data_IF_291643766109
#
_entry.id   IF_291643766109
#
_cell.length_a   1.000
_cell.length_b   1.000
_cell.length_c   1.000
_cell.angle_alpha   90.00
_cell.angle_beta   90.00
_cell.angle_gamma   90.00
#
_symmetry.space_group_name_H-M   'P 1'
#
loop_
_entity.id
_entity.type
_entity.pdbx_description
1 polymer ?
2 polymer ?
3 polymer ?
4 water ?
#
# COMPACT_ATOMS: atom_id res chain seq x y z
N UNK A 1 20.00 -8.42 0.00
CA UNK A 1 18.78 -8.71 -0.81
C UNK A 1 18.53 -7.58 -1.80
N UNK A 2 17.45 -7.70 -2.56
CA UNK A 2 17.15 -6.68 -3.54
C UNK A 2 16.48 -5.44 -2.92
N UNK A 3 16.47 -4.35 -3.67
CA UNK A 3 15.90 -3.08 -3.21
C UNK A 3 15.15 -2.39 -4.35
N UNK A 4 14.26 -1.48 -3.98
CA UNK A 4 13.51 -0.71 -4.95
C UNK A 4 13.20 0.72 -4.50
N UNK A 5 13.07 1.60 -5.48
CA UNK A 5 12.47 2.91 -5.27
C UNK A 5 11.27 3.05 -6.20
N UNK A 6 10.14 3.46 -5.63
CA UNK A 6 8.90 3.55 -6.39
C UNK A 6 8.10 4.80 -6.03
N UNK A 7 7.57 5.45 -7.06
CA UNK A 7 6.68 6.58 -6.88
C UNK A 7 5.26 6.27 -7.37
N UNK A 8 4.27 6.69 -6.56
CA UNK A 8 2.85 6.48 -6.86
C UNK A 8 2.11 7.82 -6.90
N UNK A 9 1.26 7.99 -7.91
CA UNK A 9 0.54 9.25 -8.15
C UNK A 9 -0.93 8.99 -8.48
N UNK A 10 -1.85 9.61 -7.75
CA UNK A 10 -3.29 9.55 -8.04
C UNK A 10 -3.87 10.95 -8.23
N UNK A 11 -4.59 11.17 -9.33
CA UNK A 11 -5.34 12.41 -9.55
C UNK A 11 -6.79 12.06 -9.77
N UNK A 12 -7.69 12.77 -9.07
CA UNK A 12 -9.14 12.55 -9.16
C UNK A 12 -9.83 13.87 -9.50
N UNK A 13 -10.42 13.95 -10.71
CA UNK A 13 -11.10 15.18 -11.15
C UNK A 13 -12.25 15.57 -10.23
N UNK A 14 -12.50 16.87 -10.13
CA UNK A 14 -13.55 17.47 -9.28
C UNK A 14 -14.44 18.35 -10.18
N UNK A 15 -15.44 17.72 -10.84
CA UNK A 15 -16.20 18.32 -11.95
C UNK A 15 -16.76 19.75 -11.75
N UNK A 16 -17.41 20.01 -10.63
CA UNK A 16 -18.06 21.31 -10.44
C UNK A 16 -17.18 22.56 -10.49
N UNK A 17 -15.92 22.45 -10.04
CA UNK A 17 -15.06 23.62 -9.84
C UNK A 17 -13.62 23.22 -9.51
N UNK A 18 -12.68 23.84 -10.20
CA UNK A 18 -11.27 23.75 -9.85
C UNK A 18 -10.52 22.56 -10.42
N UNK A 19 -9.28 22.41 -9.98
CA UNK A 19 -8.40 21.35 -10.44
C UNK A 19 -8.58 20.05 -9.66
N UNK A 20 -8.05 18.94 -10.19
CA UNK A 20 -8.19 17.66 -9.49
C UNK A 20 -7.42 17.57 -8.17
N UNK A 21 -7.88 16.68 -7.29
CA UNK A 21 -7.11 16.27 -6.12
C UNK A 21 -5.93 15.42 -6.58
N UNK A 22 -4.72 15.82 -6.19
CA UNK A 22 -3.49 15.13 -6.61
C UNK A 22 -2.71 14.71 -5.37
N UNK A 23 -2.38 13.42 -5.31
CA UNK A 23 -1.61 12.88 -4.18
C UNK A 23 -0.44 12.09 -4.72
N UNK A 24 0.76 12.42 -4.24
CA UNK A 24 1.99 11.76 -4.64
C UNK A 24 2.68 11.18 -3.39
N UNK A 25 3.11 9.92 -3.47
CA UNK A 25 3.88 9.31 -2.40
C UNK A 25 5.13 8.63 -2.97
N UNK A 26 6.24 8.66 -2.24
CA UNK A 26 7.48 7.99 -2.68
C UNK A 26 7.97 6.98 -1.65
N UNK A 27 8.50 5.86 -2.14
CA UNK A 27 8.91 4.72 -1.30
C UNK A 27 10.31 4.23 -1.61
N UNK A 28 11.03 3.84 -0.56
CA UNK A 28 12.20 3.00 -0.74
C UNK A 28 11.82 1.69 -0.08
N UNK A 29 11.82 0.61 -0.86
CA UNK A 29 11.30 -0.68 -0.39
C UNK A 29 9.90 -0.47 0.23
N UNK A 30 9.69 -0.88 1.48
CA UNK A 30 8.39 -0.66 2.14
C UNK A 30 8.35 0.57 3.05
N UNK A 31 9.28 1.50 2.84
CA UNK A 31 9.33 2.72 3.66
C UNK A 31 8.91 3.95 2.85
N UNK A 32 7.81 4.59 3.25
CA UNK A 32 7.45 5.85 2.61
C UNK A 32 8.40 6.95 3.08
N UNK A 33 8.96 7.73 2.15
CA UNK A 33 9.92 8.80 2.47
C UNK A 33 9.53 10.23 2.06
N UNK A 34 8.66 10.38 1.05
CA UNK A 34 8.15 11.70 0.64
C UNK A 34 6.64 11.67 0.33
N UNK A 35 6.02 12.85 0.33
CA UNK A 35 4.61 13.01 -0.05
C UNK A 35 4.32 14.41 -0.55
N UNK A 36 3.30 14.50 -1.40
CA UNK A 36 2.72 15.78 -1.77
C UNK A 36 1.21 15.58 -1.85
N UNK A 37 0.46 16.46 -1.20
CA UNK A 37 -0.98 16.45 -1.25
C UNK A 37 -1.42 17.84 -1.68
N UNK A 38 -2.18 17.92 -2.77
CA UNK A 38 -2.66 19.22 -3.28
C UNK A 38 -3.63 19.93 -2.31
N UNK A 39 -4.25 19.18 -1.41
CA UNK A 39 -5.18 19.77 -0.43
C UNK A 39 -4.47 20.31 0.82
N UNK A 40 -3.16 20.06 0.91
CA UNK A 40 -2.34 20.53 2.03
C UNK A 40 -1.90 21.98 1.87
N UNK A 41 -1.70 22.65 3.01
CA UNK A 41 -1.38 24.08 3.04
C UNK A 41 -0.01 24.45 2.42
N UNK A 42 0.99 23.59 2.59
CA UNK A 42 2.37 23.96 2.24
C UNK A 42 2.65 24.04 0.74
N UNK A 43 1.99 23.20 -0.05
CA UNK A 43 2.24 23.14 -1.48
C UNK A 43 3.73 22.82 -1.77
N UNK A 44 4.33 22.00 -0.92
CA UNK A 44 5.72 21.55 -1.08
C UNK A 44 5.79 20.04 -0.96
N UNK A 45 6.75 19.40 -1.65
CA UNK A 45 7.13 18.04 -1.30
C UNK A 45 7.55 18.00 0.18
N UNK A 46 7.02 17.04 0.93
CA UNK A 46 7.27 16.91 2.37
C UNK A 46 8.06 15.63 2.69
N UNK A 47 9.01 15.69 3.64
CA UNK A 47 9.65 14.50 4.21
C UNK A 47 8.72 13.61 5.03
N UNK A 48 8.85 12.30 4.87
CA UNK A 48 8.15 11.33 5.70
C UNK A 48 9.08 10.29 6.34
N UNK A 49 10.39 10.48 6.22
CA UNK A 49 11.37 9.63 6.89
C UNK A 49 12.55 10.48 7.32
N UNK A 50 13.05 10.29 8.56
CA UNK A 50 14.12 11.12 9.11
C UNK A 50 15.32 11.28 8.16
N UNK A 51 15.78 10.19 7.56
CA UNK A 51 16.95 10.22 6.65
C UNK A 51 16.84 11.07 5.38
N UNK A 52 15.62 11.40 4.96
CA UNK A 52 15.48 12.30 3.79
C UNK A 52 15.67 13.78 4.16
N UNK A 53 15.57 14.08 5.44
CA UNK A 53 15.73 15.44 5.93
C UNK A 53 17.17 15.88 5.87
N UNK A 54 18.07 14.91 5.73
CA UNK A 54 19.49 15.16 5.44
C UNK A 54 19.66 16.01 4.19
N UNK A 55 18.72 15.89 3.25
CA UNK A 55 18.80 16.59 1.97
C UNK A 55 18.51 18.07 2.15
N UNK A 56 19.18 18.90 1.36
CA UNK A 56 19.16 20.36 1.55
C UNK A 56 18.02 21.05 0.81
N UNK A 57 17.91 22.39 0.97
CA UNK A 57 16.81 23.15 0.38
C UNK A 57 16.70 23.06 -1.13
N UNK A 58 17.83 22.87 -1.82
CA UNK A 58 17.81 22.71 -3.29
C UNK A 58 17.02 21.47 -3.66
N UNK A 59 17.30 20.37 -2.95
CA UNK A 59 16.56 19.12 -3.15
C UNK A 59 15.07 19.38 -3.08
N UNK A 60 14.62 19.98 -1.98
CA UNK A 60 13.21 20.22 -1.78
C UNK A 60 12.60 21.16 -2.82
N UNK A 61 13.31 22.24 -3.18
CA UNK A 61 12.88 23.11 -4.28
C UNK A 61 12.69 22.31 -5.57
N UNK A 62 13.70 21.53 -5.93
CA UNK A 62 13.68 20.72 -7.15
C UNK A 62 12.55 19.68 -7.17
N UNK A 63 12.38 18.95 -6.05
CA UNK A 63 11.34 17.94 -5.98
C UNK A 63 9.96 18.58 -6.05
N UNK A 64 9.78 19.71 -5.38
CA UNK A 64 8.50 20.43 -5.41
C UNK A 64 8.12 20.86 -6.83
N UNK A 65 9.08 21.42 -7.55
CA UNK A 65 8.86 21.86 -8.93
C UNK A 65 8.45 20.69 -9.81
N UNK A 66 9.15 19.56 -9.65
CA UNK A 66 8.88 18.37 -10.46
C UNK A 66 7.52 17.75 -10.15
N UNK A 67 7.19 17.64 -8.86
CA UNK A 67 5.91 17.06 -8.47
C UNK A 67 4.72 17.94 -8.93
N UNK A 68 4.92 19.27 -8.95
CA UNK A 68 3.94 20.17 -9.54
C UNK A 68 3.78 19.99 -11.05
N UNK A 69 4.88 19.72 -11.76
CA UNK A 69 4.82 19.38 -13.18
C UNK A 69 4.02 18.07 -13.41
N UNK A 70 4.28 17.07 -12.57
CA UNK A 70 3.54 15.81 -12.60
C UNK A 70 2.03 16.11 -12.47
N UNK A 71 1.69 16.96 -11.51
CA UNK A 71 0.30 17.32 -11.23
C UNK A 71 -0.38 17.98 -12.44
N UNK A 72 0.34 18.86 -13.14
CA UNK A 72 -0.22 19.51 -14.32
C UNK A 72 -0.43 18.58 -15.52
N UNK A 73 0.54 17.70 -15.78
CA UNK A 73 0.39 16.63 -16.77
C UNK A 73 -0.88 15.80 -16.50
N UNK A 74 -1.07 15.39 -15.25
CA UNK A 74 -2.27 14.65 -14.85
C UNK A 74 -3.57 15.42 -15.10
N UNK A 75 -3.57 16.72 -14.80
CA UNK A 75 -4.75 17.56 -15.05
C UNK A 75 -5.07 17.63 -16.55
N UNK A 76 -4.04 17.86 -17.36
CA UNK A 76 -4.19 17.83 -18.84
C UNK A 76 -4.73 16.46 -19.29
N UNK A 77 -4.11 15.40 -18.78
CA UNK A 77 -4.51 14.02 -19.06
C UNK A 77 -5.98 13.72 -18.80
N UNK A 78 -6.50 14.15 -17.65
CA UNK A 78 -7.92 13.91 -17.37
C UNK A 78 -8.85 14.48 -18.45
N UNK A 79 -8.56 15.68 -18.94
CA UNK A 79 -9.31 16.31 -20.04
C UNK A 79 -9.19 15.61 -21.39
N UNK A 80 -7.97 15.24 -21.76
CA UNK A 80 -7.71 14.48 -23.00
C UNK A 80 -8.42 13.13 -22.97
N UNK A 81 -8.28 12.41 -21.86
CA UNK A 81 -8.86 11.08 -21.71
C UNK A 81 -10.38 11.12 -21.74
N UNK A 82 -10.94 12.18 -21.17
CA UNK A 82 -12.38 12.43 -21.26
C UNK A 82 -12.81 12.60 -22.71
N UNK A 83 -11.97 13.27 -23.51
CA UNK A 83 -12.21 13.42 -24.93
C UNK A 83 -12.07 12.12 -25.71
N UNK A 84 -10.97 11.41 -25.48
CA UNK A 84 -10.70 10.12 -26.13
C UNK A 84 -11.83 9.14 -25.91
N UNK A 85 -12.46 9.18 -24.74
CA UNK A 85 -13.49 8.22 -24.35
C UNK A 85 -14.93 8.75 -24.44
N UNK A 86 -15.11 9.96 -24.96
CA UNK A 86 -16.44 10.56 -25.18
C UNK A 86 -17.27 10.58 -23.90
N UNK A 87 -16.69 11.09 -22.82
CA UNK A 87 -17.39 11.14 -21.55
C UNK A 87 -17.83 12.57 -21.25
N UNK A 88 -18.89 12.70 -20.46
CA UNK A 88 -19.41 14.00 -20.05
C UNK A 88 -18.47 14.76 -19.09
N UNK A 89 -18.93 15.91 -18.58
CA UNK A 89 -18.23 16.67 -17.54
C UNK A 89 -18.77 16.35 -16.16
N UNK A 90 -19.86 15.59 -16.10
CA UNK A 90 -20.60 15.37 -14.86
C UNK A 90 -19.92 14.43 -13.86
N UNK A 91 -19.20 13.44 -14.36
CA UNK A 91 -18.59 12.41 -13.51
C UNK A 91 -17.16 12.68 -13.09
N UNK A 92 -16.79 12.14 -11.93
CA UNK A 92 -15.41 12.18 -11.46
C UNK A 92 -14.64 11.05 -12.10
N UNK A 93 -13.43 11.34 -12.58
CA UNK A 93 -12.52 10.31 -13.13
C UNK A 93 -11.13 10.32 -12.47
N UNK A 94 -10.36 9.26 -12.70
CA UNK A 94 -9.12 9.00 -11.98
C UNK A 94 -7.99 8.62 -12.96
N UNK A 95 -6.81 9.20 -12.76
CA UNK A 95 -5.59 8.68 -13.38
C UNK A 95 -4.63 8.23 -12.29
N UNK A 96 -3.91 7.13 -12.58
CA UNK A 96 -2.94 6.58 -11.65
C UNK A 96 -1.66 6.29 -12.40
N UNK A 97 -0.54 6.69 -11.80
CA UNK A 97 0.79 6.46 -12.34
C UNK A 97 1.69 5.83 -11.28
N UNK A 98 2.47 4.85 -11.70
CA UNK A 98 3.48 4.28 -10.84
C UNK A 98 4.73 4.13 -11.69
N UNK A 99 5.87 4.51 -11.11
CA UNK A 99 7.16 4.23 -11.74
C UNK A 99 8.29 4.05 -10.73
N UNK A 100 9.39 3.46 -11.19
CA UNK A 100 10.54 3.22 -10.34
C UNK A 100 11.52 2.19 -10.85
N UNK A 101 12.45 1.80 -9.98
CA UNK A 101 13.55 0.90 -10.37
C UNK A 101 13.81 -0.14 -9.29
N UNK A 102 14.21 -1.33 -9.72
CA UNK A 102 14.65 -2.42 -8.85
C UNK A 102 16.15 -2.64 -8.99
N UNK A 103 16.83 -2.92 -7.88
CA UNK A 103 18.24 -3.32 -7.92
C UNK A 103 18.40 -4.60 -7.09
N UNK A 104 19.39 -5.42 -7.45
CA UNK A 104 19.62 -6.66 -6.72
C UNK A 104 20.48 -6.45 -5.49
N UNK A 105 21.00 -7.56 -4.95
CA UNK A 105 21.84 -7.54 -3.76
C UNK A 105 23.14 -6.73 -3.95
N UNK A 106 23.68 -6.75 -5.16
CA UNK A 106 24.85 -5.94 -5.52
C UNK A 106 24.53 -4.47 -5.78
N UNK A 107 23.26 -4.11 -5.63
CA UNK A 107 22.77 -2.74 -5.84
C UNK A 107 22.87 -2.24 -7.29
N UNK A 108 22.99 -3.17 -8.24
CA UNK A 108 23.00 -2.82 -9.66
C UNK A 108 21.60 -2.93 -10.26
N UNK A 109 21.30 -2.06 -11.22
CA UNK A 109 20.04 -2.08 -11.97
C UNK A 109 19.58 -3.48 -12.35
N UNK A 110 18.31 -3.78 -12.03
CA UNK A 110 17.70 -5.05 -12.41
C UNK A 110 16.57 -4.86 -13.41
N UNK A 111 15.64 -3.97 -13.07
CA UNK A 111 14.56 -3.61 -13.97
C UNK A 111 13.94 -2.27 -13.60
N UNK A 112 13.27 -1.68 -14.57
CA UNK A 112 12.58 -0.40 -14.40
C UNK A 112 11.17 -0.54 -14.92
N UNK A 113 10.30 0.36 -14.49
CA UNK A 113 8.89 0.30 -14.86
C UNK A 113 8.23 1.67 -14.88
N UNK A 114 7.20 1.80 -15.71
CA UNK A 114 6.43 3.02 -15.82
C UNK A 114 5.08 2.68 -16.43
N UNK A 115 4.05 2.65 -15.59
CA UNK A 115 2.71 2.23 -16.01
C UNK A 115 1.65 3.25 -15.57
N UNK A 116 0.53 3.27 -16.29
CA UNK A 116 -0.48 4.32 -16.21
C UNK A 116 -1.87 3.70 -16.38
N UNK A 117 -2.84 4.13 -15.57
CA UNK A 117 -4.21 3.62 -15.60
C UNK A 117 -5.23 4.74 -15.58
N UNK A 118 -6.36 4.50 -16.23
CA UNK A 118 -7.48 5.44 -16.24
C UNK A 118 -8.72 4.75 -15.69
N UNK A 119 -9.33 5.35 -14.67
CA UNK A 119 -10.47 4.73 -13.95
C UNK A 119 -10.21 3.26 -13.57
N UNK A 120 -9.04 3.01 -12.99
CA UNK A 120 -8.65 1.67 -12.51
C UNK A 120 -8.27 0.63 -13.54
N UNK A 121 -8.18 1.01 -14.81
CA UNK A 121 -7.85 0.07 -15.89
C UNK A 121 -6.52 0.41 -16.58
N UNK A 122 -5.75 -0.62 -16.92
CA UNK A 122 -4.54 -0.50 -17.74
C UNK A 122 -4.77 0.42 -18.94
N UNK A 123 -3.91 1.44 -19.08
CA UNK A 123 -3.96 2.32 -20.22
C UNK A 123 -2.70 2.10 -21.06
N UNK A 124 -1.55 2.52 -20.54
CA UNK A 124 -0.27 2.29 -21.20
C UNK A 124 0.85 2.04 -20.17
N UNK A 125 1.77 1.14 -20.52
CA UNK A 125 2.90 0.77 -19.67
C UNK A 125 4.12 0.62 -20.55
N UNK A 126 5.28 0.97 -20.00
CA UNK A 126 6.55 0.74 -20.66
C UNK A 126 6.83 -0.74 -20.55
N UNK A 127 7.39 -1.33 -21.61
CA UNK A 127 7.78 -2.75 -21.55
C UNK A 127 9.08 -2.94 -20.81
N UNK A 128 9.40 -4.21 -20.50
CA UNK A 128 10.59 -4.59 -19.71
C UNK A 128 11.91 -4.12 -20.31
N UNK A 129 12.00 -4.12 -21.64
CA UNK A 129 13.20 -3.64 -22.34
C UNK A 129 13.38 -2.12 -22.24
N UNK A 130 12.38 -1.41 -21.69
CA UNK A 130 12.35 0.06 -21.59
C UNK A 130 12.50 0.75 -22.96
N UNK A 131 12.13 0.02 -24.00
CA UNK A 131 12.25 0.51 -25.38
C UNK A 131 10.90 0.67 -26.09
N UNK A 132 9.87 -0.02 -25.58
CA UNK A 132 8.55 -0.05 -26.23
C UNK A 132 7.38 0.02 -25.24
N UNK A 133 6.17 0.13 -25.80
CA UNK A 133 4.97 0.40 -25.01
C UNK A 133 3.87 -0.65 -25.20
N UNK A 134 3.12 -0.89 -24.13
CA UNK A 134 1.93 -1.73 -24.16
C UNK A 134 0.70 -0.85 -24.05
N UNK A 135 -0.07 -0.75 -25.14
CA UNK A 135 -1.28 0.06 -25.14
C UNK A 135 -2.48 -0.88 -25.13
N UNK A 136 -3.38 -0.67 -24.17
CA UNK A 136 -4.50 -1.58 -23.92
C UNK A 136 -5.60 -1.49 -24.98
N UNK A 137 -5.77 -0.29 -25.54
CA UNK A 137 -6.87 0.00 -26.47
C UNK A 137 -6.48 1.08 -27.47
N UNK A 138 -7.40 1.44 -28.36
CA UNK A 138 -7.11 2.42 -29.42
C UNK A 138 -6.83 3.85 -28.92
N UNK A 139 -7.41 4.25 -27.78
CA UNK A 139 -7.02 5.51 -27.15
C UNK A 139 -5.53 5.49 -26.75
N UNK A 140 -5.13 4.40 -26.09
CA UNK A 140 -3.75 4.22 -25.66
C UNK A 140 -2.77 4.08 -26.84
N UNK A 141 -3.22 3.45 -27.93
CA UNK A 141 -2.43 3.37 -29.17
C UNK A 141 -2.14 4.75 -29.76
N UNK A 142 -3.12 5.67 -29.68
CA UNK A 142 -2.88 7.07 -30.08
C UNK A 142 -1.77 7.72 -29.25
N UNK A 143 -1.79 7.49 -27.94
CA UNK A 143 -0.74 7.97 -27.04
C UNK A 143 0.63 7.36 -27.35
N UNK A 144 0.66 6.07 -27.62
CA UNK A 144 1.85 5.34 -28.00
C UNK A 144 2.51 5.96 -29.25
N UNK A 145 1.70 6.26 -30.26
CA UNK A 145 2.22 6.93 -31.46
C UNK A 145 2.88 8.27 -31.11
N UNK A 146 2.18 9.06 -30.29
CA UNK A 146 2.65 10.36 -29.78
C UNK A 146 3.97 10.25 -28.98
N UNK A 147 3.99 9.34 -28.01
CA UNK A 147 5.18 9.10 -27.21
C UNK A 147 6.34 8.49 -28.03
N UNK A 148 6.03 7.78 -29.12
CA UNK A 148 7.07 7.23 -30.02
C UNK A 148 7.74 8.33 -30.85
N UNK A 149 6.92 9.23 -31.41
CA UNK A 149 7.41 10.39 -32.15
C UNK A 149 8.35 11.25 -31.30
N UNK A 150 7.98 11.42 -30.03
CA UNK A 150 8.66 12.31 -29.11
C UNK A 150 9.78 11.63 -28.33
N UNK A 151 10.01 10.34 -28.58
CA UNK A 151 11.07 9.55 -27.94
C UNK A 151 11.02 9.53 -26.42
N UNK A 152 9.83 9.30 -25.89
CA UNK A 152 9.58 9.33 -24.46
C UNK A 152 10.26 8.13 -23.78
N UNK A 153 10.20 6.97 -24.40
CA UNK A 153 10.85 5.76 -23.85
C UNK A 153 12.33 5.98 -23.57
N UNK A 154 12.99 6.66 -24.52
CA UNK A 154 14.41 6.98 -24.43
C UNK A 154 14.76 7.83 -23.21
N UNK A 155 13.91 8.81 -22.90
CA UNK A 155 14.11 9.70 -21.74
C UNK A 155 13.87 8.93 -20.44
N UNK A 156 12.84 8.08 -20.44
CA UNK A 156 12.49 7.29 -19.26
C UNK A 156 13.55 6.24 -18.97
N UNK A 157 14.05 5.60 -20.01
CA UNK A 157 15.11 4.61 -19.86
C UNK A 157 16.35 5.21 -19.18
N UNK A 158 16.70 6.42 -19.59
CA UNK A 158 17.87 7.11 -19.02
C UNK A 158 17.69 7.37 -17.52
N UNK A 159 16.51 7.82 -17.14
CA UNK A 159 16.19 8.04 -15.72
C UNK A 159 16.21 6.71 -14.98
N UNK A 160 15.46 5.74 -15.49
CA UNK A 160 15.29 4.45 -14.81
C UNK A 160 16.59 3.67 -14.60
N UNK A 161 17.52 3.78 -15.56
CA UNK A 161 18.82 3.12 -15.46
C UNK A 161 19.86 3.98 -14.74
N UNK A 162 19.66 5.29 -14.75
CA UNK A 162 20.67 6.22 -14.23
C UNK A 162 20.34 6.83 -12.88
N UNK A 163 19.70 7.99 -12.93
CA UNK A 163 19.25 8.71 -11.76
C UNK A 163 18.52 7.82 -10.75
N UNK A 164 17.56 7.04 -11.24
CA UNK A 164 16.76 6.21 -10.36
C UNK A 164 17.67 5.30 -9.50
N UNK A 165 18.54 4.55 -10.17
CA UNK A 165 19.52 3.65 -9.53
C UNK A 165 20.48 4.42 -8.64
N UNK A 166 20.98 5.55 -9.14
CA UNK A 166 21.97 6.35 -8.41
C UNK A 166 21.41 6.92 -7.10
N UNK A 167 20.19 7.44 -7.15
CA UNK A 167 19.53 8.03 -5.97
C UNK A 167 18.95 7.02 -4.95
N UNK A 168 18.51 5.85 -5.42
CA UNK A 168 18.24 4.71 -4.53
C UNK A 168 19.50 4.28 -3.75
N UNK A 169 20.63 4.08 -4.46
CA UNK A 169 21.92 3.81 -3.81
C UNK A 169 22.22 4.85 -2.73
N UNK A 170 22.03 6.12 -3.08
CA UNK A 170 22.24 7.24 -2.16
C UNK A 170 21.30 7.18 -0.94
N UNK A 171 20.02 6.87 -1.19
CA UNK A 171 19.05 6.78 -0.10
C UNK A 171 19.34 5.61 0.85
N UNK A 172 19.75 4.48 0.28
CA UNK A 172 20.06 3.27 1.07
C UNK A 172 21.22 3.49 2.02
N UNK A 173 22.21 4.27 1.57
CA UNK A 173 23.36 4.65 2.39
C UNK A 173 22.95 5.59 3.52
N UNK A 174 22.26 6.69 3.18
CA UNK A 174 21.85 7.67 4.19
C UNK A 174 20.89 7.13 5.26
N UNK A 175 20.04 6.19 4.89
CA UNK A 175 19.10 5.61 5.83
C UNK A 175 19.49 4.21 6.27
N UNK A 176 20.77 3.86 6.10
CA UNK A 176 21.24 2.49 6.35
C UNK A 176 20.78 1.89 7.71
N UNK A 177 20.67 2.72 8.74
CA UNK A 177 20.33 2.22 10.08
C UNK A 177 18.93 1.57 10.19
N UNK A 178 18.03 1.99 9.30
CA UNK A 178 16.68 1.42 9.24
C UNK A 178 16.47 0.68 7.93
N UNK A 179 16.87 1.31 6.82
CA UNK A 179 16.65 0.79 5.49
C UNK A 179 17.44 -0.49 5.22
N UNK A 180 18.64 -0.60 5.80
CA UNK A 180 19.47 -1.79 5.59
C UNK A 180 19.37 -2.80 6.75
N UNK A 181 18.40 -2.56 7.64
CA UNK A 181 18.11 -3.46 8.76
C UNK A 181 16.88 -4.31 8.46
N UNK A 182 16.95 -5.58 8.84
CA UNK A 182 15.81 -6.49 8.75
C UNK A 182 15.27 -6.73 10.16
N UNK A 183 13.95 -6.68 10.31
CA UNK A 183 13.33 -6.99 11.59
C UNK A 183 12.55 -8.31 11.48
N UNK A 184 13.00 -9.32 12.23
CA UNK A 184 12.39 -10.66 12.23
C UNK A 184 10.99 -10.68 12.80
N UNK A 185 10.10 -11.49 12.21
CA UNK A 185 8.76 -11.52 12.79
C UNK A 185 8.79 -12.08 14.22
N UNK A 186 7.99 -11.48 15.10
CA UNK A 186 7.79 -12.02 16.43
C UNK A 186 6.57 -12.93 16.30
N UNK A 187 6.74 -14.21 16.64
CA UNK A 187 5.66 -15.19 16.39
C UNK A 187 5.04 -15.80 17.63
N UNK A 188 3.74 -16.06 17.57
CA UNK A 188 3.04 -16.85 18.57
C UNK A 188 1.80 -17.46 17.94
N UNK A 189 1.13 -18.31 18.71
CA UNK A 189 -0.06 -19.01 18.25
C UNK A 189 -1.17 -18.85 19.28
N UNK A 190 -2.41 -18.75 18.79
CA UNK A 190 -3.58 -18.69 19.68
C UNK A 190 -4.58 -19.84 19.41
N UNK A 191 -5.40 -20.14 20.40
CA UNK A 191 -6.35 -21.27 20.33
C UNK A 191 -7.76 -20.81 20.64
N UNK A 192 -8.72 -21.31 19.86
CA UNK A 192 -10.13 -21.03 20.09
C UNK A 192 -10.93 -22.29 19.83
N UNK A 193 -12.01 -22.48 20.57
CA UNK A 193 -12.86 -23.64 20.38
C UNK A 193 -14.21 -23.17 19.90
N UNK A 194 -14.63 -23.62 18.72
CA UNK A 194 -15.97 -23.24 18.22
C UNK A 194 -17.09 -24.07 18.89
N UNK A 195 -16.78 -25.35 19.12
CA UNK A 195 -17.68 -26.28 19.78
C UNK A 195 -16.83 -27.34 20.49
N UNK A 196 -17.47 -28.37 21.05
CA UNK A 196 -16.69 -29.38 21.77
C UNK A 196 -15.97 -30.37 20.85
N UNK A 197 -15.95 -30.09 19.55
CA UNK A 197 -15.28 -30.98 18.60
C UNK A 197 -14.36 -30.28 17.58
N UNK A 198 -14.55 -28.98 17.39
CA UNK A 198 -13.82 -28.18 16.39
C UNK A 198 -13.05 -27.04 17.08
N UNK A 199 -11.77 -26.91 16.73
CA UNK A 199 -10.89 -25.86 17.28
C UNK A 199 -10.20 -25.05 16.18
N UNK A 200 -9.90 -23.78 16.47
CA UNK A 200 -9.15 -22.91 15.55
C UNK A 200 -7.76 -22.62 16.11
N UNK A 201 -6.74 -22.82 15.26
CA UNK A 201 -5.38 -22.40 15.59
C UNK A 201 -4.95 -21.23 14.73
N UNK A 202 -4.43 -20.18 15.37
CA UNK A 202 -3.99 -19.00 14.63
C UNK A 202 -2.51 -18.71 14.87
N UNK A 203 -1.78 -18.68 13.78
CA UNK A 203 -0.36 -18.40 13.78
C UNK A 203 -0.08 -16.93 13.42
N UNK A 204 0.62 -16.24 14.31
CA UNK A 204 0.83 -14.80 14.22
C UNK A 204 2.26 -14.43 13.89
N UNK A 205 2.44 -13.46 13.00
CA UNK A 205 3.75 -12.84 12.79
C UNK A 205 3.59 -11.34 12.93
N UNK A 206 4.38 -10.75 13.81
CA UNK A 206 4.27 -9.34 14.14
C UNK A 206 5.61 -8.64 14.03
N UNK A 207 5.53 -7.31 13.88
CA UNK A 207 6.69 -6.44 13.99
C UNK A 207 7.81 -6.77 13.01
N UNK A 208 7.44 -7.17 11.79
CA UNK A 208 8.48 -7.55 10.83
C UNK A 208 8.69 -6.51 9.73
N UNK A 209 9.92 -6.45 9.22
CA UNK A 209 10.26 -5.58 8.09
C UNK A 209 11.38 -6.28 7.34
N UNK A 210 11.31 -6.34 5.99
CA UNK A 210 10.31 -5.82 5.05
C UNK A 210 9.00 -6.61 5.07
N UNK A 211 8.02 -6.16 4.30
CA UNK A 211 6.66 -6.74 4.28
C UNK A 211 6.56 -8.15 3.75
N UNK A 212 7.46 -8.52 2.83
CA UNK A 212 7.42 -9.86 2.25
C UNK A 212 7.60 -10.94 3.32
N UNK A 213 6.75 -11.95 3.25
CA UNK A 213 6.76 -13.06 4.22
C UNK A 213 5.92 -14.22 3.69
N UNK A 214 6.26 -15.43 4.12
CA UNK A 214 5.42 -16.61 3.90
C UNK A 214 5.06 -17.33 5.21
N UNK A 215 3.76 -17.51 5.42
CA UNK A 215 3.21 -18.29 6.55
C UNK A 215 2.39 -19.45 6.00
N UNK A 216 2.69 -20.66 6.44
CA UNK A 216 1.98 -21.87 5.96
C UNK A 216 1.77 -22.86 7.09
N UNK A 217 0.74 -23.68 6.96
CA UNK A 217 0.49 -24.77 7.89
C UNK A 217 0.94 -26.11 7.29
N UNK A 218 1.48 -26.97 8.15
CA UNK A 218 1.60 -28.39 7.83
C UNK A 218 0.80 -29.24 8.79
N UNK A 219 0.37 -30.41 8.30
CA UNK A 219 -0.28 -31.46 9.09
C UNK A 219 0.53 -32.73 8.91
N UNK A 220 1.01 -33.28 10.03
CA UNK A 220 1.91 -34.44 10.05
C UNK A 220 3.06 -34.30 9.03
N UNK A 221 3.55 -33.07 8.86
CA UNK A 221 4.70 -32.82 8.00
C UNK A 221 4.38 -32.65 6.52
N UNK A 222 3.09 -32.64 6.19
CA UNK A 222 2.65 -32.35 4.83
C UNK A 222 1.94 -31.01 4.77
N UNK A 223 2.07 -30.32 3.65
CA UNK A 223 1.45 -29.01 3.48
C UNK A 223 -0.07 -29.10 3.51
N UNK A 224 -0.68 -28.17 4.24
CA UNK A 224 -2.11 -28.15 4.44
C UNK A 224 -2.65 -26.80 4.00
N UNK A 225 -3.55 -26.81 3.03
CA UNK A 225 -4.17 -25.59 2.54
C UNK A 225 -5.67 -25.56 2.83
N UNK A 226 -6.32 -26.72 2.72
CA UNK A 226 -7.74 -26.85 3.05
C UNK A 226 -7.99 -26.46 4.49
N UNK A 227 -9.11 -25.77 4.73
CA UNK A 227 -9.52 -25.34 6.07
C UNK A 227 -8.58 -24.28 6.70
N UNK A 228 -7.88 -23.52 5.86
CA UNK A 228 -7.04 -22.43 6.35
C UNK A 228 -7.57 -21.08 5.91
N UNK A 229 -7.22 -20.03 6.66
CA UNK A 229 -7.54 -18.65 6.33
C UNK A 229 -6.23 -17.85 6.45
N UNK A 230 -5.87 -17.12 5.40
CA UNK A 230 -4.64 -16.32 5.38
C UNK A 230 -4.99 -14.86 5.07
N UNK A 231 -4.85 -13.97 6.07
CA UNK A 231 -5.13 -12.53 5.85
C UNK A 231 -4.04 -11.83 5.08
N UNK A 232 -4.42 -10.72 4.46
CA UNK A 232 -3.48 -9.84 3.77
C UNK A 232 -2.50 -9.22 4.78
N UNK A 233 -1.23 -9.18 4.42
CA UNK A 233 -0.18 -8.49 5.18
C UNK A 233 -0.56 -7.03 5.40
N UNK A 234 -0.52 -6.60 6.65
CA UNK A 234 -1.06 -5.31 7.03
C UNK A 234 -0.05 -4.44 7.83
N UNK A 235 -0.09 -3.11 7.60
CA UNK A 235 0.85 -2.22 8.28
C UNK A 235 0.49 -2.06 9.75
N UNK A 236 1.46 -2.21 10.63
CA UNK A 236 1.25 -1.92 12.07
C UNK A 236 1.02 -0.44 12.34
N UNK A 237 1.68 0.41 11.56
CA UNK A 237 1.60 1.87 11.75
C UNK A 237 2.87 2.51 12.33
N UNK A 238 3.83 1.68 12.74
CA UNK A 238 5.14 2.14 13.17
C UNK A 238 6.22 1.77 12.15
N UNK A 239 5.82 1.49 10.92
CA UNK A 239 6.78 1.05 9.88
C UNK A 239 6.98 -0.45 9.69
N UNK A 240 6.52 -1.24 10.66
CA UNK A 240 6.60 -2.71 10.57
C UNK A 240 5.27 -3.29 10.06
N UNK A 241 5.23 -4.61 9.89
CA UNK A 241 4.09 -5.25 9.24
C UNK A 241 3.56 -6.44 10.07
N UNK A 242 2.34 -6.89 9.79
CA UNK A 242 1.72 -8.01 10.51
C UNK A 242 0.96 -8.94 9.55
N UNK A 243 0.87 -10.22 9.91
CA UNK A 243 0.10 -11.18 9.14
C UNK A 243 -0.19 -12.36 10.05
N UNK A 244 -1.33 -13.01 9.82
CA UNK A 244 -1.62 -14.30 10.44
C UNK A 244 -2.17 -15.31 9.46
N UNK A 245 -2.10 -16.59 9.84
CA UNK A 245 -2.74 -17.67 9.13
C UNK A 245 -3.36 -18.61 10.14
N UNK A 246 -4.59 -19.03 9.86
CA UNK A 246 -5.36 -19.88 10.75
C UNK A 246 -5.74 -21.21 10.09
N UNK A 247 -5.89 -22.25 10.91
CA UNK A 247 -6.38 -23.56 10.48
C UNK A 247 -7.43 -24.05 11.48
N UNK A 248 -8.48 -24.70 10.97
CA UNK A 248 -9.50 -25.36 11.77
C UNK A 248 -9.15 -26.85 11.86
N UNK A 249 -9.18 -27.36 13.09
CA UNK A 249 -8.72 -28.71 13.40
C UNK A 249 -9.71 -29.43 14.34
N UNK A 250 -9.71 -30.78 14.31
CA UNK A 250 -10.50 -31.50 15.33
C UNK A 250 -9.90 -31.30 16.73
N UNK A 251 -10.74 -30.99 17.73
CA UNK A 251 -10.26 -30.82 19.10
C UNK A 251 -9.52 -32.05 19.57
N UNK A 252 -8.30 -31.85 20.05
CA UNK A 252 -7.49 -32.94 20.59
C UNK A 252 -6.34 -33.31 19.68
N UNK A 253 -6.41 -32.86 18.43
CA UNK A 253 -5.42 -33.21 17.43
C UNK A 253 -4.46 -32.05 17.12
N UNK A 254 -4.47 -31.04 17.97
CA UNK A 254 -3.67 -29.82 17.76
C UNK A 254 -2.20 -30.12 17.42
N UNK A 255 -1.69 -31.20 18.00
CA UNK A 255 -0.28 -31.52 17.97
C UNK A 255 0.22 -31.94 16.57
N UNK A 256 -0.69 -32.29 15.67
CA UNK A 256 -0.35 -32.70 14.31
C UNK A 256 0.02 -31.50 13.44
N UNK A 257 -0.33 -30.30 13.89
CA UNK A 257 -0.29 -29.10 13.04
C UNK A 257 0.89 -28.22 13.41
N UNK A 258 1.67 -27.82 12.41
CA UNK A 258 2.80 -26.94 12.63
C UNK A 258 2.70 -25.72 11.72
N UNK A 259 3.11 -24.55 12.25
CA UNK A 259 3.16 -23.32 11.47
C UNK A 259 4.61 -23.00 11.07
N UNK A 260 4.82 -22.62 9.81
CA UNK A 260 6.15 -22.36 9.26
C UNK A 260 6.29 -20.95 8.68
N UNK A 261 7.30 -20.23 9.17
CA UNK A 261 7.50 -18.82 8.86
C UNK A 261 8.79 -18.64 8.06
N UNK A 262 8.69 -17.99 6.91
CA UNK A 262 9.86 -17.65 6.12
C UNK A 262 9.92 -16.14 5.99
N UNK A 263 11.08 -15.57 6.27
CA UNK A 263 11.27 -14.11 6.21
C UNK A 263 12.75 -13.81 6.07
N UNK A 264 13.08 -12.73 5.37
CA UNK A 264 14.50 -12.44 5.16
C UNK A 264 15.28 -12.06 6.44
N UNK A 265 14.57 -11.75 7.51
CA UNK A 265 15.19 -11.51 8.82
C UNK A 265 15.47 -12.78 9.62
N UNK A 266 14.99 -13.92 9.11
CA UNK A 266 15.24 -15.23 9.70
C UNK A 266 16.26 -16.01 8.86
N UNK A 267 17.47 -16.28 9.42
CA UNK A 267 18.49 -17.04 8.69
C UNK A 267 17.98 -18.45 8.36
N UNK A 268 17.30 -19.05 9.32
CA UNK A 268 16.58 -20.31 9.14
C UNK A 268 15.06 -20.12 9.29
N UNK A 269 14.26 -20.83 8.47
CA UNK A 269 12.81 -20.94 8.67
C UNK A 269 12.42 -21.37 10.10
N UNK A 270 11.38 -20.74 10.62
CA UNK A 270 10.92 -20.95 11.99
C UNK A 270 9.72 -21.91 11.98
N UNK A 271 9.58 -22.71 13.05
CA UNK A 271 8.45 -23.65 13.22
C UNK A 271 7.77 -23.45 14.57
N UNK A 272 6.43 -23.43 14.59
CA UNK A 272 5.68 -23.33 15.85
C UNK A 272 4.64 -24.44 15.99
N UNK A 273 4.36 -24.81 17.23
CA UNK A 273 3.38 -25.84 17.58
C UNK A 273 2.53 -25.30 18.73
N UNK A 274 1.33 -25.85 18.92
CA UNK A 274 0.50 -25.49 20.07
C UNK A 274 0.79 -26.41 21.26
N UNK B 1 -17.69 2.09 -15.40
CA UNK B 1 -16.65 2.27 -14.35
C UNK B 1 -16.47 1.00 -13.53
N UNK B 2 -15.21 0.56 -13.38
CA UNK B 2 -14.89 -0.54 -12.46
C UNK B 2 -15.17 -0.10 -11.03
N UNK B 3 -15.80 -0.98 -10.27
CA UNK B 3 -16.10 -0.71 -8.87
C UNK B 3 -15.69 -1.90 -8.02
N UNK B 4 -14.73 -1.66 -7.13
CA UNK B 4 -14.19 -2.70 -6.27
C UNK B 4 -14.48 -2.36 -4.81
N UNK B 5 -14.98 -3.34 -4.08
CA UNK B 5 -15.42 -3.15 -2.70
C UNK B 5 -14.23 -3.24 -1.72
N UNK B 6 -14.21 -2.40 -0.66
CA UNK B 6 -13.10 -2.45 0.29
C UNK B 6 -13.09 -3.67 1.20
N UNK B 7 -11.90 -4.22 1.42
CA UNK B 7 -11.67 -5.19 2.48
C UNK B 7 -11.31 -4.41 3.73
N UNK B 8 -11.67 -4.94 4.89
CA UNK B 8 -11.48 -4.22 6.13
C UNK B 8 -10.81 -5.13 7.16
N UNK B 9 -9.73 -4.65 7.77
CA UNK B 9 -9.19 -5.27 8.99
C UNK B 9 -9.08 -4.23 10.10
N UNK B 10 -9.47 -4.63 11.30
CA UNK B 10 -9.42 -3.78 12.48
C UNK B 10 -8.55 -4.46 13.52
N UNK B 11 -7.58 -3.74 14.05
CA UNK B 11 -6.55 -4.34 14.90
C UNK B 11 -5.77 -3.28 15.62
N UNK B 12 -5.00 -3.67 16.64
CA UNK B 12 -4.15 -2.71 17.34
C UNK B 12 -2.72 -2.79 16.83
N UNK B 13 -2.00 -1.68 16.98
CA UNK B 13 -0.62 -1.55 16.52
C UNK B 13 0.31 -2.48 17.30
N UNK B 14 0.09 -2.51 18.62
CA UNK B 14 0.88 -3.31 19.55
C UNK B 14 -0.03 -4.28 20.28
N UNK B 15 0.55 -5.33 20.88
CA UNK B 15 -0.25 -6.29 21.68
C UNK B 15 -1.14 -5.55 22.68
N UNK B 16 -2.41 -5.94 22.75
CA UNK B 16 -3.42 -5.17 23.46
C UNK B 16 -3.47 -5.50 24.95
N UNK B 17 -3.15 -4.51 25.79
CA UNK B 17 -3.19 -4.71 27.25
C UNK B 17 -3.93 -3.55 27.92
N UNK B 18 -4.79 -3.88 28.88
CA UNK B 18 -5.60 -2.88 29.58
C UNK B 18 -4.75 -1.90 30.40
N UNK B 19 -5.07 -0.62 30.28
CA UNK B 19 -4.34 0.42 30.98
C UNK B 19 -3.08 0.89 30.28
N UNK B 20 -2.78 0.31 29.12
CA UNK B 20 -1.54 0.65 28.42
C UNK B 20 -1.76 1.24 27.01
N UNK B 21 -1.26 2.48 26.80
CA UNK B 21 -1.47 3.21 25.55
C UNK B 21 -1.17 2.37 24.32
N UNK B 22 -1.99 2.55 23.30
CA UNK B 22 -1.88 1.76 22.08
C UNK B 22 -2.46 2.56 20.90
N UNK B 23 -2.48 1.95 19.73
CA UNK B 23 -3.10 2.56 18.55
C UNK B 23 -4.12 1.60 17.93
N UNK B 24 -5.32 2.09 17.66
CA UNK B 24 -6.37 1.31 17.02
C UNK B 24 -6.33 1.61 15.53
N UNK B 25 -6.14 0.55 14.74
CA UNK B 25 -6.02 0.63 13.29
C UNK B 25 -7.26 0.12 12.59
N UNK B 26 -7.69 0.81 11.53
CA UNK B 26 -8.59 0.22 10.53
C UNK B 26 -7.93 0.31 9.16
N UNK B 27 -7.59 -0.84 8.58
CA UNK B 27 -6.94 -0.91 7.25
C UNK B 27 -7.97 -1.25 6.17
N UNK B 28 -8.14 -0.33 5.23
CA UNK B 28 -9.04 -0.54 4.10
C UNK B 28 -8.23 -0.73 2.82
N UNK B 29 -8.55 -1.77 2.05
CA UNK B 29 -7.79 -2.04 0.82
C UNK B 29 -8.64 -2.68 -0.27
N UNK B 30 -8.05 -2.80 -1.47
CA UNK B 30 -8.69 -3.45 -2.61
C UNK B 30 -9.90 -2.73 -3.15
N UNK B 31 -9.96 -1.41 -2.96
CA UNK B 31 -11.14 -0.67 -3.40
C UNK B 31 -10.89 0.30 -4.55
N UNK B 32 -11.94 0.55 -5.33
CA UNK B 32 -11.94 1.55 -6.39
C UNK B 32 -13.38 1.98 -6.66
N UNK B 33 -13.63 3.28 -6.85
CA UNK B 33 -12.75 4.45 -6.79
C UNK B 33 -12.27 4.82 -5.38
N UNK B 34 -11.48 5.89 -5.28
CA UNK B 34 -10.75 6.20 -4.05
C UNK B 34 -11.57 6.87 -2.95
N UNK B 35 -12.70 7.49 -3.32
CA UNK B 35 -13.61 8.12 -2.34
C UNK B 35 -14.13 7.03 -1.43
N UNK B 36 -13.94 7.21 -0.12
CA UNK B 36 -14.34 6.24 0.89
C UNK B 36 -14.51 6.99 2.21
N UNK B 37 -15.43 6.51 3.03
CA UNK B 37 -15.67 7.05 4.38
C UNK B 37 -15.32 6.01 5.45
N UNK B 38 -14.57 6.40 6.46
CA UNK B 38 -14.06 5.46 7.48
C UNK B 38 -14.07 6.12 8.84
N UNK B 39 -14.81 5.50 9.77
CA UNK B 39 -14.87 5.99 11.14
C UNK B 39 -14.43 4.91 12.10
N UNK B 40 -13.64 5.29 13.10
CA UNK B 40 -13.37 4.40 14.24
C UNK B 40 -14.44 4.71 15.28
N UNK B 41 -14.96 3.68 15.93
CA UNK B 41 -16.06 3.82 16.90
C UNK B 41 -15.69 3.31 18.29
N UNK B 42 -16.07 4.06 19.33
CA UNK B 42 -15.97 3.63 20.72
C UNK B 42 -17.37 3.47 21.29
N UNK B 43 -17.72 2.24 21.67
CA UNK B 43 -19.06 1.94 22.19
C UNK B 43 -20.17 2.54 21.30
N UNK B 44 -19.99 2.36 19.99
CA UNK B 44 -20.93 2.79 18.98
C UNK B 44 -20.85 4.24 18.54
N UNK B 45 -20.02 5.02 19.22
CA UNK B 45 -19.91 6.47 18.98
C UNK B 45 -18.64 6.82 18.19
N UNK B 46 -18.74 7.76 17.27
CA UNK B 46 -17.61 8.13 16.39
C UNK B 46 -16.44 8.79 17.14
N UNK B 47 -15.23 8.25 16.97
CA UNK B 47 -14.02 8.85 17.54
C UNK B 47 -13.62 10.07 16.72
N UNK B 48 -13.33 11.17 17.39
CA UNK B 48 -13.06 12.46 16.74
C UNK B 48 -11.62 12.61 16.21
N UNK B 49 -10.64 12.20 17.01
CA UNK B 49 -9.24 12.39 16.64
C UNK B 49 -8.67 11.18 15.87
N UNK B 50 -9.10 11.05 14.61
CA UNK B 50 -8.67 9.94 13.77
C UNK B 50 -7.87 10.45 12.59
N UNK B 51 -6.69 9.86 12.39
CA UNK B 51 -5.80 10.24 11.30
C UNK B 51 -5.73 9.10 10.29
N UNK B 52 -5.18 9.37 9.10
CA UNK B 52 -5.05 8.31 8.10
C UNK B 52 -3.80 8.50 7.24
N UNK B 53 -3.35 7.42 6.60
CA UNK B 53 -2.19 7.44 5.69
C UNK B 53 -2.47 8.22 4.40
N UNK B 54 -1.41 8.55 3.67
CA UNK B 54 -1.52 9.13 2.33
C UNK B 54 -1.94 8.03 1.35
N UNK B 55 -2.89 8.37 0.48
CA UNK B 55 -3.45 7.44 -0.51
C UNK B 55 -2.41 6.85 -1.46
N UNK B 56 -2.42 5.53 -1.58
CA UNK B 56 -1.54 4.79 -2.46
C UNK B 56 -2.36 3.59 -2.97
N UNK B 57 -1.76 2.82 -3.87
CA UNK B 57 -2.45 1.71 -4.51
C UNK B 57 -1.51 0.52 -4.78
N UNK B 58 -2.10 -0.64 -5.02
CA UNK B 58 -1.37 -1.88 -5.31
C UNK B 58 -1.16 -1.99 -6.81
N UNK B 59 -0.45 -3.04 -7.23
CA UNK B 59 -0.11 -3.29 -8.63
C UNK B 59 -1.35 -3.40 -9.53
N UNK B 60 -2.44 -3.91 -8.96
CA UNK B 60 -3.69 -4.07 -9.68
C UNK B 60 -4.54 -2.79 -9.67
N UNK B 61 -3.93 -1.70 -9.22
CA UNK B 61 -4.53 -0.34 -9.19
C UNK B 61 -5.51 -0.11 -8.05
N UNK B 62 -5.75 -1.11 -7.20
CA UNK B 62 -6.72 -0.89 -6.12
C UNK B 62 -6.06 -0.11 -4.97
N UNK B 63 -6.84 0.75 -4.34
CA UNK B 63 -6.36 1.68 -3.33
C UNK B 63 -6.30 1.05 -1.95
N UNK B 64 -5.39 1.55 -1.11
CA UNK B 64 -5.40 1.18 0.30
C UNK B 64 -5.16 2.40 1.21
N UNK B 65 -5.72 2.34 2.41
CA UNK B 65 -5.54 3.40 3.40
C UNK B 65 -5.54 2.80 4.80
N UNK B 66 -4.68 3.33 5.66
CA UNK B 66 -4.69 2.99 7.08
C UNK B 66 -5.24 4.18 7.88
N UNK B 67 -6.33 3.95 8.61
CA UNK B 67 -6.85 4.94 9.58
C UNK B 67 -6.47 4.47 10.96
N UNK B 68 -6.15 5.40 11.85
CA UNK B 68 -5.64 5.07 13.21
C UNK B 68 -5.86 6.19 14.22
N UNK B 69 -6.11 5.78 15.47
CA UNK B 69 -6.27 6.69 16.58
C UNK B 69 -5.54 6.14 17.82
N UNK B 70 -4.97 7.02 18.64
CA UNK B 70 -4.43 6.64 19.94
C UNK B 70 -5.56 6.16 20.82
N UNK B 71 -5.34 5.08 21.55
CA UNK B 71 -6.31 4.59 22.54
C UNK B 71 -5.69 3.80 23.69
N UNK B 72 -6.36 3.81 24.84
CA UNK B 72 -5.97 2.96 25.96
C UNK B 72 -7.06 1.91 26.17
N UNK B 73 -6.76 0.64 25.83
CA UNK B 73 -7.79 -0.40 25.98
C UNK B 73 -8.19 -0.58 27.45
N UNK B 74 -9.46 -0.91 27.66
CA UNK B 74 -9.98 -1.34 28.97
C UNK B 74 -10.84 -2.57 28.76
N UNK B 75 -11.22 -3.22 29.86
CA UNK B 75 -12.00 -4.46 29.78
C UNK B 75 -13.38 -4.24 29.12
N UNK B 76 -13.98 -3.09 29.41
CA UNK B 76 -15.37 -2.81 29.04
C UNK B 76 -15.60 -2.13 27.67
N UNK B 77 -14.73 -1.20 27.29
CA UNK B 77 -14.93 -0.46 26.05
C UNK B 77 -14.91 -1.38 24.83
N UNK B 78 -15.88 -1.20 23.94
CA UNK B 78 -15.93 -1.94 22.67
C UNK B 78 -15.53 -1.04 21.51
N UNK B 79 -14.77 -1.58 20.55
CA UNK B 79 -14.25 -0.77 19.44
C UNK B 79 -14.59 -1.39 18.11
N UNK B 80 -14.84 -0.54 17.11
CA UNK B 80 -15.16 -1.00 15.76
C UNK B 80 -14.71 0.01 14.70
N UNK B 81 -14.76 -0.42 13.43
CA UNK B 81 -14.49 0.42 12.27
C UNK B 81 -15.71 0.40 11.36
N UNK B 82 -16.19 1.59 10.99
CA UNK B 82 -17.34 1.74 10.11
C UNK B 82 -16.90 2.31 8.76
N UNK B 83 -17.25 1.61 7.70
CA UNK B 83 -16.83 1.96 6.35
C UNK B 83 -18.04 2.16 5.43
N UNK B 84 -18.04 3.28 4.70
CA UNK B 84 -18.93 3.43 3.54
C UNK B 84 -18.18 3.72 2.24
N UNK B 85 -18.68 3.16 1.15
CA UNK B 85 -18.08 3.28 -0.18
C UNK B 85 -19.22 3.20 -1.18
N UNK B 86 -18.95 3.54 -2.44
CA UNK B 86 -19.96 3.50 -3.50
C UNK B 86 -20.52 2.07 -3.70
N UNK B 87 -19.71 1.07 -3.37
CA UNK B 87 -20.05 -0.33 -3.61
C UNK B 87 -20.91 -0.93 -2.49
N UNK B 88 -21.09 -0.16 -1.41
CA UNK B 88 -21.83 -0.63 -0.22
C UNK B 88 -23.19 0.02 -0.10
N UNK B 89 -24.24 -0.81 0.00
CA UNK B 89 -25.63 -0.32 0.15
C UNK B 89 -25.84 0.29 1.54
N UNK B 90 -25.29 -0.37 2.55
CA UNK B 90 -25.32 0.12 3.93
C UNK B 90 -23.88 0.10 4.45
N UNK B 91 -23.51 1.10 5.26
CA UNK B 91 -22.17 1.08 5.88
C UNK B 91 -21.83 -0.26 6.53
N UNK B 92 -20.61 -0.72 6.32
CA UNK B 92 -20.14 -1.97 6.89
C UNK B 92 -19.40 -1.71 8.20
N UNK B 93 -19.78 -2.45 9.24
CA UNK B 93 -19.15 -2.37 10.55
C UNK B 93 -18.37 -3.66 10.88
N UNK B 94 -17.10 -3.48 11.24
CA UNK B 94 -16.26 -4.60 11.69
C UNK B 94 -15.81 -4.31 13.12
N UNK B 95 -16.09 -5.24 14.03
CA UNK B 95 -15.71 -5.09 15.43
C UNK B 95 -14.27 -5.53 15.65
N UNK B 96 -13.57 -4.79 16.50
CA UNK B 96 -12.23 -5.19 16.92
C UNK B 96 -12.31 -6.39 17.86
N UNK B 97 -11.57 -7.44 17.52
CA UNK B 97 -11.52 -8.65 18.34
C UNK B 97 -10.08 -8.81 18.81
N UNK B 98 -9.86 -8.59 20.11
CA UNK B 98 -8.53 -8.62 20.69
C UNK B 98 -8.02 -10.04 20.91
N UNK B 99 -8.96 -10.99 21.03
CA UNK B 99 -8.64 -12.40 21.30
C UNK B 99 -8.10 -13.17 20.09
N UNK B 100 -8.23 -12.57 18.90
CA UNK B 100 -7.79 -13.20 17.65
C UNK B 100 -6.37 -13.76 17.73
N UNK C 1 14.14 10.57 -5.87
CA UNK C 1 14.39 11.67 -6.85
C UNK C 1 13.54 11.46 -8.09
N UNK C 2 12.56 12.34 -8.29
CA UNK C 2 11.57 12.24 -9.36
C UNK C 2 12.13 12.43 -10.77
N UNK C 3 11.47 11.79 -11.74
CA UNK C 3 11.77 11.97 -13.17
C UNK C 3 11.68 13.46 -13.57
N UNK C 4 12.65 13.94 -14.38
CA UNK C 4 12.66 15.37 -14.71
C UNK C 4 11.40 15.88 -15.44
N UNK C 5 10.77 15.01 -16.24
CA UNK C 5 9.65 15.42 -17.10
C UNK C 5 8.64 14.28 -17.30
N UNK C 6 7.38 14.65 -17.43
CA UNK C 6 6.29 13.69 -17.59
C UNK C 6 5.47 14.09 -18.81
N UNK C 7 5.57 13.30 -19.87
CA UNK C 7 4.79 13.54 -21.08
C UNK C 7 3.29 13.30 -20.86
N UNK C 8 2.49 14.16 -21.49
CA UNK C 8 1.04 14.08 -21.45
C UNK C 8 0.53 13.02 -22.44
N UNK C 9 -0.64 12.41 -22.17
CA UNK C 9 -1.15 11.36 -23.06
C UNK C 9 -1.73 11.88 -24.38
#
# INVERSE_FOLDING_TARGET
>A
GSHSMRYFFTSVSRPGRGEPRFIAVGYVDDTQFVRFDSDAASQRMEPRAPWIEQEGPEYWDGETRKVKAHSQTHRVDLGTLRGYYNQSEAGSHTVQRMYGCDVGSDWRFLRGYHQYAYDGKDYIALKEDLRSWTAADMAAQTTKHKWEAAHVAEQLRAYLEGTCVEWLRRYLENGKETLQRTDAPKTHMTHHAVSDHEATLRCWALSFYPAEITLTWQRDGEDQTQDTELVETRPAGDGTFQKWVAVVVPSGQEQRYTCHVQHEGLPKPLTLRWEPGSLHHILDAQKMVWNHR
>B
MIQRTPKIQVYSRHPAENGKSNFLNCYVSGFHPSDIEVDLLKNGERIEKVEHSDLSFSKDWSFYLLYYTEFTPTEKDEYACRVNHVTLSQPKIVKWDRDM
>C
NLVPAVATV
#
